data_IF_943566161551
#
_entry.id   IF_943566161551
#
_cell.length_a   1.000
_cell.length_b   1.000
_cell.length_c   1.000
_cell.angle_alpha   90.00
_cell.angle_beta   90.00
_cell.angle_gamma   90.00
#
_symmetry.space_group_name_H-M   'P 1'
#
loop_
_entity.id
_entity.type
_entity.pdbx_description
1 polymer ?
#
# COMPACT_ATOMS: atom_id res chain seq x y z
N UNK A 1 -15.16 11.63 5.57
CA UNK A 1 -14.13 11.82 6.98
C UNK A 1 -13.83 12.49 7.15
N UNK A 2 -13.28 13.55 8.15
CA UNK A 2 -12.65 14.98 8.34
C UNK A 2 -11.07 14.93 7.91
N UNK A 3 -10.90 15.27 6.72
CA UNK A 3 -9.44 15.69 6.33
C UNK A 3 -8.07 15.43 7.60
N UNK A 4 -8.36 15.58 8.58
CA UNK A 4 -7.82 15.75 9.53
C UNK A 4 -7.13 13.96 9.69
N UNK A 5 -8.18 13.22 10.43
CA UNK A 5 -7.66 11.91 10.40
C UNK A 5 -7.01 11.09 9.20
N UNK A 6 -7.66 11.21 7.64
CA UNK A 6 -7.27 11.04 6.54
C UNK A 6 -5.44 11.52 6.93
N UNK A 7 -5.41 12.32 6.75
CA UNK A 7 -4.01 12.67 7.02
C UNK A 7 -2.86 12.11 8.03
N UNK A 8 -3.32 12.58 9.34
CA UNK A 8 -3.05 11.22 10.47
C UNK A 8 -2.39 9.70 9.65
N UNK A 9 -3.31 9.12 9.51
CA UNK A 9 -3.31 7.86 8.88
C UNK A 9 -1.94 7.66 7.64
N UNK A 10 -2.66 8.77 6.69
CA UNK A 10 -1.07 8.75 5.20
C UNK A 10 0.35 8.85 6.29
N UNK A 11 0.46 9.55 7.03
CA UNK A 11 1.46 10.12 8.05
C UNK A 11 1.89 8.74 8.61
N UNK A 12 1.06 7.98 9.31
CA UNK A 12 1.34 6.97 10.25
C UNK A 12 2.19 5.95 8.36
N UNK A 13 1.32 5.98 7.55
CA UNK A 13 1.97 5.12 6.15
C UNK A 13 3.31 5.26 5.93
N UNK A 14 3.63 6.52 6.03
CA UNK A 14 4.75 6.98 5.39
C UNK A 14 5.88 6.57 6.83
N UNK A 15 5.89 6.65 7.74
CA UNK A 15 6.50 6.06 8.63
C UNK A 15 6.42 4.82 8.36
N UNK A 16 5.69 3.69 8.00
CA UNK A 16 6.06 2.46 7.93
C UNK A 16 6.57 2.31 6.45
N UNK A 17 6.68 2.93 5.69
CA UNK A 17 7.52 3.13 4.25
C UNK A 17 9.04 3.32 5.13
N UNK A 18 8.86 3.94 5.72
CA UNK A 18 10.82 4.55 6.34
C UNK A 18 11.30 2.76 6.74
N UNK A 19 10.54 1.63 7.26
CA UNK A 19 10.79 1.23 7.07
C UNK A 19 11.49 0.00 6.06
N UNK A 20 10.95 0.24 4.90
CA UNK A 20 11.33 -0.32 3.79
C UNK A 20 12.61 -0.17 3.39
N UNK A 21 13.41 -1.43 3.05
CA UNK A 21 14.82 -1.60 2.61
C UNK A 21 14.69 -0.85 0.76
N UNK A 22 13.80 -1.12 -0.07
CA UNK A 22 13.80 -0.53 -0.96
C UNK A 22 14.70 0.73 -1.52
N UNK A 23 16.25 0.48 -2.28
CA UNK A 23 16.63 1.71 -2.49
C UNK A 23 15.92 2.65 -3.25
N UNK A 24 14.96 2.67 -4.09
CA UNK A 24 14.16 3.19 -4.94
C UNK A 24 13.02 3.98 -4.55
N UNK A 25 11.93 3.11 -3.72
CA UNK A 25 10.81 2.98 -3.96
C UNK A 25 10.12 2.58 -2.42
N UNK A 26 10.17 3.43 -1.56
CA UNK A 26 9.53 2.85 -0.25
C UNK A 26 7.94 3.21 0.02
N UNK A 27 7.44 1.99 0.16
CA UNK A 27 5.88 2.29 0.04
C UNK A 27 5.52 1.93 1.71
N UNK A 28 4.63 2.31 2.09
CA UNK A 28 3.68 2.11 3.81
C UNK A 28 2.32 1.58 3.55
N UNK A 29 2.05 1.24 4.40
CA UNK A 29 0.41 0.65 4.27
C UNK A 29 0.21 0.69 5.73
N UNK A 30 -1.34 1.20 6.00
CA UNK A 30 -1.49 1.10 7.33
C UNK A 30 -3.14 1.01 7.14
N UNK A 31 -4.18 -0.11 8.27
CA UNK A 31 -5.32 -0.63 7.63
C UNK A 31 -5.85 -0.30 9.02
N UNK A 32 -6.76 0.85 8.83
CA UNK A 32 -8.05 1.38 10.29
C UNK A 32 -9.00 0.81 10.14
N UNK A 33 -9.76 0.50 10.91
CA UNK A 33 -11.08 -0.27 11.40
C UNK A 33 -12.02 0.28 11.50
N UNK A 34 -13.31 0.67 11.66
CA UNK A 34 -14.44 1.45 11.32
C UNK A 34 -14.38 2.57 12.53
N UNK A 35 -13.95 2.20 13.98
CA UNK A 35 -13.92 2.60 14.89
C UNK A 35 -12.36 3.84 15.03
N UNK A 36 -11.74 3.78 13.77
CA UNK A 36 -10.78 4.58 13.42
C UNK A 36 -9.55 3.83 14.65
N UNK A 37 -9.44 2.67 14.60
CA UNK A 37 -8.48 1.73 15.22
C UNK A 37 -7.31 1.48 14.19
N UNK A 38 -6.04 1.74 14.40
CA UNK A 38 -5.21 1.22 13.49
C UNK A 38 -4.80 -0.72 14.18
N UNK A 39 -5.36 -1.09 13.04
CA UNK A 39 -5.32 -3.06 12.76
C UNK A 39 -4.21 -3.54 12.27
N UNK A 40 -3.05 -2.72 11.00
CA UNK A 40 -1.99 -3.40 10.76
C UNK A 40 -1.53 -2.38 10.37
N UNK A 41 0.10 -2.32 9.95
CA UNK A 41 1.18 -1.75 9.26
C UNK A 41 1.98 -2.87 8.25
N UNK A 42 2.03 -2.16 7.39
CA UNK A 42 3.10 -2.90 6.16
C UNK A 42 3.73 -1.56 5.32
N UNK A 43 4.76 -2.56 5.26
CA UNK A 43 5.96 -2.08 4.15
C UNK A 43 6.11 -2.87 3.10
N UNK A 44 6.82 -2.50 1.44
CA UNK A 44 7.41 -3.08 1.27
C UNK A 44 8.61 -3.85 1.24
N UNK A 45 8.48 -4.73 0.86
CA UNK A 45 9.75 -5.96 1.21
C UNK A 45 9.70 -7.38 1.00
N UNK A 46 11.12 -7.98 0.97
CA UNK A 46 11.04 -9.31 0.61
C UNK A 46 10.38 -10.04 2.20
N UNK A 47 9.70 -11.20 2.03
CA UNK A 47 9.19 -12.29 2.33
C UNK A 47 10.07 -12.33 3.79
N UNK A 48 9.26 -12.43 5.07
CA UNK A 48 10.02 -13.13 6.36
C UNK A 48 11.09 -14.23 5.96
N UNK A 49 11.69 -14.52 6.41
CA UNK A 49 12.64 -15.34 6.46
C UNK A 49 13.64 -15.32 4.87
N UNK A 50 13.30 -14.61 3.81
CA UNK A 50 14.22 -14.56 2.79
C UNK A 50 15.05 -13.40 2.76
N UNK A 51 16.94 -13.46 2.87
CA UNK A 51 17.60 -12.23 3.21
C UNK A 51 17.34 -11.36 2.39
N UNK A 52 17.30 -9.63 2.71
CA UNK A 52 17.02 -8.80 1.98
C UNK A 52 18.72 -7.97 1.59
N UNK A 53 19.64 -8.53 0.90
CA UNK A 53 20.99 -8.42 0.92
C UNK A 53 21.09 -6.86 -0.09
N UNK A 54 21.68 -5.89 0.08
CA UNK A 54 22.09 -5.22 -1.02
C UNK A 54 22.37 -5.49 -2.24
N UNK A 55 22.52 -6.63 -2.94
CA UNK A 55 22.94 -7.32 -3.68
C UNK A 55 21.53 -7.93 -4.63
N UNK A 56 20.78 -8.44 -3.58
CA UNK A 56 19.80 -8.74 -4.44
C UNK A 56 18.17 -7.53 -4.37
N UNK A 57 18.40 -6.64 -3.52
CA UNK A 57 17.76 -5.39 -3.77
C UNK A 57 18.20 -4.48 -4.37
N UNK A 58 19.55 -4.31 -5.14
CA UNK A 58 19.79 -3.66 -6.39
C UNK A 58 19.52 -4.77 -7.79
N UNK A 59 19.01 -6.28 -7.52
CA UNK A 59 19.33 -7.28 -9.24
C UNK A 59 17.50 -6.77 -9.26
N UNK A 60 17.28 -5.76 -10.33
CA UNK A 60 15.91 -5.57 -10.64
C UNK A 60 15.23 -6.36 -10.58
N UNK A 61 15.17 -7.76 -11.58
CA UNK A 61 14.48 -8.68 -11.88
C UNK A 61 13.96 -10.19 -10.90
N UNK A 62 15.13 -9.99 -9.91
CA UNK A 62 15.18 -10.50 -8.34
C UNK A 62 14.28 -9.87 -7.67
N UNK A 63 14.49 -8.60 -7.39
CA UNK A 63 13.66 -7.87 -6.55
C UNK A 63 12.21 -7.74 -7.16
N UNK A 64 11.93 -7.71 -8.29
CA UNK A 64 10.27 -7.99 -8.67
C UNK A 64 9.66 -8.63 -8.46
N UNK A 65 10.40 -9.89 -8.08
CA UNK A 65 9.85 -11.76 -8.05
C UNK A 65 9.69 -11.87 -6.12
N UNK A 66 10.64 -10.75 -5.15
CA UNK A 66 10.67 -11.32 -4.87
C UNK A 66 9.88 -10.14 -3.25
N UNK A 67 8.96 -8.99 -3.96
CA UNK A 67 8.80 -7.83 -3.54
C UNK A 67 7.39 -8.02 -3.14
N UNK A 68 7.19 -7.49 -2.01
CA UNK A 68 5.71 -7.92 -1.11
C UNK A 68 5.19 -6.76 -1.11
N UNK A 69 4.49 -5.95 -2.05
CA UNK A 69 3.61 -4.88 -1.53
C UNK A 69 2.86 -4.63 -0.30
N UNK A 70 3.35 -2.88 0.11
CA UNK A 70 3.12 -2.98 1.39
C UNK A 70 1.24 -3.37 1.68
N UNK A 71 0.70 -2.69 0.65
CA UNK A 71 -0.58 -3.24 1.05
C UNK A 71 -0.84 -4.69 0.79
N UNK A 72 -0.69 -5.49 0.61
CA UNK A 72 -0.57 -7.02 0.56
C UNK A 72 0.03 -7.56 2.02
N UNK A 73 1.62 -6.82 2.71
CA UNK A 73 2.22 -6.72 3.55
C UNK A 73 1.29 -6.46 4.82
N UNK A 74 -0.05 -5.58 5.11
CA UNK A 74 -0.77 -5.26 5.87
C UNK A 74 -1.85 -6.27 6.00
N UNK A 75 -2.66 -6.38 4.86
CA UNK A 75 -3.01 -7.61 4.90
C UNK A 75 -3.20 -8.68 5.53
N UNK A 76 -1.74 -9.28 4.82
CA UNK A 76 -0.75 -10.73 5.40
C UNK A 76 -0.77 -10.39 6.97
N UNK A 77 -0.48 -9.49 7.25
CA UNK A 77 -0.02 -9.53 8.73
C UNK A 77 -1.36 -9.61 9.59
N UNK A 78 -2.33 -8.79 9.03
CA UNK A 78 -3.31 -8.69 9.85
C UNK A 78 -4.14 -10.77 9.75
N UNK A 79 -4.10 -11.17 8.74
CA UNK A 79 -4.25 -12.43 8.71
C UNK A 79 -3.19 -13.65 9.20
N UNK A 80 -2.32 -13.07 9.57
CA UNK A 80 -1.20 -13.69 10.30
C UNK A 80 -1.88 -14.15 11.94
N UNK A 81 -2.10 -12.78 12.27
CA UNK A 81 -2.43 -12.60 13.78
C UNK A 81 -4.20 -12.51 14.32
N UNK A 82 -4.99 -13.00 13.30
CA UNK A 82 -6.21 -13.17 13.47
C UNK A 82 -6.86 -11.87 13.11
N UNK A 83 -6.34 -10.86 12.87
CA UNK A 83 -7.28 -9.53 12.99
C UNK A 83 -7.60 -9.50 11.89
N UNK A 84 -9.62 -9.00 11.64
CA UNK A 84 -10.58 -9.11 10.58
C UNK A 84 -9.90 -7.59 9.74
N UNK A 85 -10.05 -7.61 8.37
CA UNK A 85 -9.88 -6.64 7.63
C UNK A 85 -10.97 -6.00 7.43
N UNK A 86 -12.21 -7.00 7.15
CA UNK A 86 -13.77 -6.29 6.76
C UNK A 86 -14.13 -5.25 6.85
N UNK A 87 -14.64 -4.13 6.38
CA UNK A 87 -15.02 -2.96 6.35
C UNK A 87 -14.05 -1.76 6.77
N UNK A 88 -12.45 -2.09 6.84
CA UNK A 88 -11.63 -1.60 6.95
C UNK A 88 -11.53 -0.22 5.81
N UNK A 89 -10.34 0.68 6.17
CA UNK A 89 -9.91 1.80 5.24
C UNK A 89 -8.68 1.46 5.31
N UNK A 90 -8.00 1.31 3.93
CA UNK A 90 -6.55 1.26 3.90
C UNK A 90 -5.94 2.34 3.53
N UNK A 91 -4.91 2.72 4.23
CA UNK A 91 -4.36 4.38 3.80
C UNK A 91 -2.90 3.49 3.42
N UNK A 92 -2.18 4.22 2.16
CA UNK A 92 -0.72 3.61 1.81
C UNK A 92 -0.16 5.33 0.87
N UNK A 93 1.28 5.27 1.04
CA UNK A 93 1.67 6.02 0.58
C UNK A 93 3.39 5.41 0.23
N UNK A 94 3.94 6.06 -0.96
CA UNK A 94 4.97 6.03 -1.16
C UNK A 94 6.29 7.11 -1.39
N UNK A 95 7.72 7.08 -1.02
CA UNK A 95 8.63 7.83 -1.24
C UNK A 95 9.55 7.23 -2.45
N UNK A 96 9.78 8.36 -2.73
CA UNK A 96 11.15 8.02 -3.38
C UNK A 96 12.25 8.41 -2.94
N UNK A 97 13.61 8.31 -3.59
CA UNK A 97 14.91 8.26 -3.19
C UNK A 97 15.26 9.80 -2.38
N UNK A 98 14.26 10.73 -3.22
CA UNK A 98 14.59 11.28 -3.55
C UNK A 98 13.57 13.05 -2.24
N UNK A 99 12.33 11.91 -1.57
CA UNK A 99 11.56 11.98 -0.46
C UNK A 99 10.25 12.80 -1.30
N UNK A 100 10.05 12.80 -2.03
CA UNK A 100 8.87 13.02 -2.86
C UNK A 100 7.83 11.84 -2.26
N UNK A 101 6.80 12.17 -2.03
CA UNK A 101 5.63 11.54 -1.68
C UNK A 101 4.72 11.52 -2.44
N UNK A 102 3.95 10.17 -3.25
CA UNK A 102 3.14 10.25 -3.70
C UNK A 102 2.39 8.87 -3.93
N UNK A 103 1.45 8.86 -4.52
CA UNK A 103 -0.21 7.67 -4.39
C UNK A 103 -0.47 7.16 -5.81
N UNK A 104 -1.96 6.92 -5.61
CA UNK A 104 -2.78 7.00 -6.62
C UNK A 104 -3.28 5.45 -5.95
N UNK A 105 -4.56 4.59 -7.00
CA UNK A 105 -5.30 3.72 -6.89
C UNK A 105 -3.72 2.67 -6.93
N UNK A 106 -3.87 1.54 -5.93
CA UNK A 106 -3.16 0.21 -5.53
C UNK A 106 -3.03 -0.04 -7.37
N UNK A 107 -1.68 -0.75 -7.58
CA UNK A 107 -1.71 -1.60 -8.64
C UNK A 107 -2.81 -3.02 -8.83
N UNK A 108 -2.87 -3.77 -9.68
CA UNK A 108 -4.12 -4.49 -9.92
C UNK A 108 -4.03 -5.92 -9.16
N UNK A 109 -3.04 -6.08 -9.03
CA UNK A 109 -2.78 -7.38 -8.19
C UNK A 109 -3.30 -7.21 -6.58
N UNK A 110 -2.44 -6.05 -5.97
CA UNK A 110 -3.25 -5.23 -5.05
C UNK A 110 -4.86 -5.62 -4.50
N UNK A 111 -5.70 -4.19 -5.81
CA UNK A 111 -6.71 -4.45 -5.50
C UNK A 111 -7.37 -5.52 -5.40
N UNK A 112 -7.08 -6.52 -6.39
CA UNK A 112 -8.06 -7.83 -5.91
C UNK A 112 -8.02 -8.63 -4.78
N UNK A 113 -6.61 -8.61 -3.89
CA UNK A 113 -6.42 -8.49 -2.53
C UNK A 113 -7.49 -7.42 -1.82
N UNK A 114 -7.14 -6.43 -1.97
CA UNK A 114 -8.44 -5.01 -1.27
C UNK A 114 -9.39 -5.53 -1.13
N UNK A 115 -10.02 -6.16 -2.51
CA UNK A 115 -11.66 -6.30 -2.94
C UNK A 115 -11.47 -7.83 -1.79
N UNK A 116 -10.74 -9.41 -2.09
CA UNK A 116 -10.95 -10.49 -1.29
C UNK A 116 -11.19 -10.16 0.07
N UNK A 117 -10.26 -9.29 0.52
CA UNK A 117 -9.95 -9.33 2.21
C UNK A 117 -11.25 -8.17 2.59
N UNK A 118 -12.16 -7.80 1.70
CA UNK A 118 -13.60 -7.40 2.45
C UNK A 118 -13.23 -5.32 3.03
N UNK A 119 -11.88 -4.97 2.47
CA UNK A 119 -11.41 -3.26 2.70
C UNK A 119 -12.77 -2.51 1.90
N UNK A 120 -13.05 -1.37 3.02
CA UNK A 120 -14.07 -0.91 2.41
C UNK A 120 -13.79 0.30 1.68
N UNK A 121 -12.22 1.22 1.83
CA UNK A 121 -12.23 1.95 1.28
C UNK A 121 -10.99 2.03 1.32
N UNK A 122 -10.09 3.13 -0.09
CA UNK A 122 -8.76 2.82 -0.24
C UNK A 122 -8.22 4.31 0.06
N UNK A 123 -7.52 5.06 0.48
CA UNK A 123 -6.84 6.20 0.40
C UNK A 123 -5.19 6.20 0.14
N UNK A 124 -5.08 7.22 -0.70
CA UNK A 124 -4.03 7.74 -0.83
C UNK A 124 -3.41 9.03 -1.44
N UNK A 125 -1.93 9.48 -1.00
CA UNK A 125 -1.75 11.05 -2.09
C UNK A 125 -2.11 10.38 -3.36
N UNK A 126 -2.33 12.11 -3.97
CA UNK A 126 -2.58 11.99 -5.74
C UNK A 126 -1.02 11.28 -6.17
N UNK A 127 -1.56 10.70 -7.24
CA UNK A 127 -0.80 10.15 -8.39
C UNK A 127 0.01 11.11 -9.01
N UNK A 128 0.93 11.93 -8.59
CA UNK A 128 1.29 12.91 -9.38
C UNK A 128 2.93 12.53 -10.28
N UNK A 129 3.38 11.39 -10.06
CA UNK A 129 4.23 10.95 -11.04
C UNK A 129 4.50 9.49 -10.96
N UNK A 130 3.75 9.01 -12.27
CA UNK A 130 3.47 7.27 -12.57
C UNK A 130 4.91 7.35 -13.72
N UNK A 131 5.42 6.31 -13.27
CA UNK A 131 6.21 5.83 -14.32
C UNK A 131 5.24 5.73 -15.40
N UNK A 132 5.12 5.63 -16.85
CA UNK A 132 4.24 5.77 -17.98
C UNK A 132 4.05 3.50 -17.85
N UNK A 133 4.82 2.89 -17.84
CA UNK A 133 4.32 1.39 -17.52
C UNK A 133 3.61 1.18 -16.28
N UNK A 134 3.11 1.39 -15.50
CA UNK A 134 2.00 1.90 -14.47
C UNK A 134 0.90 2.12 -14.66
N UNK A 135 0.25 2.80 -15.26
CA UNK A 135 -0.58 3.97 -15.68
C UNK A 135 -1.45 2.90 -16.28
N UNK A 136 -1.53 2.00 -16.87
CA UNK A 136 -3.23 1.26 -17.45
C UNK A 136 -3.28 0.29 -16.18
N UNK A 137 -2.15 -0.51 -15.61
CA UNK A 137 -2.67 -1.33 -14.46
C UNK A 137 -2.90 -0.23 -13.47
N UNK A 138 -2.97 0.78 -12.79
CA UNK A 138 -3.11 1.75 -11.92
C UNK A 138 -4.92 1.98 -12.57
N UNK A 139 -5.11 2.10 -13.99
CA UNK A 139 -6.31 2.74 -14.41
C UNK A 139 -7.47 1.51 -14.31
N UNK A 140 -6.47 0.37 -14.52
CA UNK A 140 -7.75 -0.70 -14.66
C UNK A 140 -8.21 -1.14 -12.84
N UNK A 141 -7.09 -1.01 -12.14
CA UNK A 141 -7.22 -1.35 -10.63
C UNK A 141 -8.40 -0.53 -10.25
N UNK A 142 -8.51 0.65 -10.61
CA UNK A 142 -9.77 1.71 -10.42
C UNK A 142 -11.22 1.15 -10.62
N UNK A 143 -11.15 0.48 -12.26
CA UNK A 143 -12.21 0.08 -12.70
C UNK A 143 -12.36 -1.07 -11.57
N UNK A 144 -11.56 -2.41 -11.02
CA UNK A 144 -11.75 -3.47 -10.36
C UNK A 144 -12.45 -3.12 -8.98
N UNK A 145 -11.60 -2.09 -8.21
CA UNK A 145 -12.45 -1.05 -7.08
C UNK A 145 -13.45 -0.41 -7.32
N UNK A 146 -14.18 -0.22 -8.07
CA UNK A 146 -15.18 1.00 -8.85
C UNK A 146 -16.21 -0.43 -8.36
N UNK A 147 -16.17 -1.69 -9.43
CA UNK A 147 -17.06 -2.48 -9.67
C UNK A 147 -17.37 -3.68 -8.39
N UNK A 148 -16.54 -3.83 -7.38
CA UNK A 148 -16.37 -4.37 -6.52
C UNK A 148 -17.12 -3.20 -5.00
N UNK A 149 -17.74 -1.84 -5.22
CA UNK A 149 -17.95 -1.21 -4.38
C UNK A 149 -17.16 -0.58 -3.76
N UNK A 150 -15.55 -0.57 -3.53
CA UNK A 150 -14.65 -0.23 -2.59
C UNK A 150 -14.52 1.11 -2.96
N UNK A 151 -14.71 2.03 -2.11
CA UNK A 151 -14.33 3.41 -1.75
C UNK A 151 -12.67 3.91 -2.40
N UNK A 152 -12.84 4.96 -3.29
CA UNK A 152 -10.86 5.30 -3.57
C UNK A 152 -11.40 6.49 -3.78
N UNK A 153 -10.37 7.42 -2.52
CA UNK A 153 -10.15 8.81 -2.43
C UNK A 153 -8.62 9.08 -2.38
N UNK A 154 -8.64 10.68 -3.21
CA UNK A 154 -7.10 10.78 -3.13
C UNK A 154 -6.57 12.29 -1.95
N UNK A 155 -6.23 12.11 -1.28
CA UNK A 155 -5.80 13.31 -0.29
C UNK A 155 -4.69 13.80 -0.93
N UNK A 156 -5.25 15.16 -1.57
CA UNK A 156 -4.69 16.66 -1.45
C UNK A 156 -4.02 17.38 -0.65
#
# INVERSE_FOLDING_TARGET
MTDRWDRYFLDLALRSAAMSKDPRTQVGAVLVGPDREVRGTGFNGFPRGIADTAERLNDRDLKLRLMVHAERNVILNCARVGIPTKGCTLYFAATDHTGNVWGGAPCCACAIEIVQAGIATVVSPPFKIAPSHWREDIEFAGTVLAEADVGYRELT
#
